data_IF_450743182930
#
_entry.id   IF_450743182930
#
_cell.length_a   1.000
_cell.length_b   1.000
_cell.length_c   1.000
_cell.angle_alpha   90.00
_cell.angle_beta   90.00
_cell.angle_gamma   90.00
#
_symmetry.space_group_name_H-M   'P 1'
#
loop_
_entity.id
_entity.type
_entity.pdbx_description
1 polymer ?
#
# COMPACT_ATOMS: atom_id res chain seq x y z
N UNK A 1 -11.52 3.90 -13.14
CA UNK A 1 -12.13 2.82 -12.91
C UNK A 1 -12.88 2.48 -11.49
N UNK A 2 -11.89 2.85 -10.69
CA UNK A 2 -12.63 2.33 -9.29
C UNK A 2 -13.86 2.62 -9.03
N UNK A 3 -14.77 3.92 -8.97
CA UNK A 3 -15.94 4.10 -8.64
C UNK A 3 -17.04 3.72 -9.42
N UNK A 4 -16.84 3.83 -10.71
CA UNK A 4 -17.76 3.65 -11.65
C UNK A 4 -17.77 1.81 -11.64
N UNK A 5 -16.90 1.08 -10.88
CA UNK A 5 -16.98 -0.11 -10.49
C UNK A 5 -18.40 -0.87 -9.46
N UNK A 6 -17.76 0.41 -8.47
CA UNK A 6 -19.00 0.52 -7.37
C UNK A 6 -19.81 0.85 -7.87
N UNK A 7 -20.18 1.53 -8.48
CA UNK A 7 -21.76 1.82 -8.81
C UNK A 7 -22.49 0.69 -10.04
N UNK A 8 -21.85 0.34 -10.56
CA UNK A 8 -22.15 -0.88 -11.47
C UNK A 8 -22.25 -1.92 -10.02
N UNK A 9 -21.48 -2.45 -9.31
CA UNK A 9 -21.95 -3.63 -8.30
C UNK A 9 -23.06 -2.83 -7.53
N UNK A 10 -23.32 -1.71 -7.41
CA UNK A 10 -24.37 -1.25 -6.19
C UNK A 10 -25.69 -1.52 -6.55
N UNK A 11 -26.58 -1.75 -5.70
CA UNK A 11 -28.06 -1.53 -5.38
C UNK A 11 -28.36 -0.27 -5.61
N UNK A 12 -27.57 0.89 -5.03
CA UNK A 12 -27.93 2.21 -4.98
C UNK A 12 -26.79 2.98 -4.12
N UNK A 13 -26.15 4.06 -5.43
CA UNK A 13 -25.09 4.79 -4.95
C UNK A 13 -25.90 6.16 -5.01
N UNK A 14 -25.22 6.89 -3.86
CA UNK A 14 -25.45 8.62 -3.84
C UNK A 14 -24.12 9.28 -3.55
N UNK A 15 -23.95 10.11 -4.57
CA UNK A 15 -22.81 10.91 -4.93
C UNK A 15 -23.36 12.60 -4.50
N UNK A 16 -22.29 13.07 -3.73
CA UNK A 16 -22.46 14.45 -3.34
C UNK A 16 -21.21 15.17 -3.11
N UNK A 17 -21.08 16.47 -4.33
CA UNK A 17 -19.88 16.90 -4.70
C UNK A 17 -20.07 18.77 -3.81
N UNK A 18 -18.69 19.07 -3.41
CA UNK A 18 -19.00 20.64 -2.72
C UNK A 18 -17.96 21.12 -3.45
N UNK A 19 -17.97 22.19 -4.74
CA UNK A 19 -16.80 22.77 -5.34
C UNK A 19 -17.88 23.67 -5.96
N UNK A 20 -17.13 24.96 -5.64
CA UNK A 20 -16.79 26.38 -6.21
C UNK A 20 -18.39 26.60 -5.88
N UNK A 21 -18.38 26.62 -4.57
CA UNK A 21 -19.06 27.03 -3.54
C UNK A 21 -21.08 26.67 -3.74
N UNK A 22 -20.88 25.35 -4.24
CA UNK A 22 -22.34 24.70 -5.03
C UNK A 22 -21.71 23.35 -4.04
N UNK A 23 -23.44 22.68 -3.52
CA UNK A 23 -23.35 21.61 -3.78
C UNK A 23 -23.78 20.70 -4.59
N UNK A 24 -23.45 19.75 -5.25
CA UNK A 24 -24.10 19.33 -6.24
C UNK A 24 -24.33 17.29 -5.90
N UNK A 25 -25.47 16.83 -6.56
CA UNK A 25 -25.51 15.57 -6.10
C UNK A 25 -26.74 15.11 -7.29
N UNK A 26 -26.10 13.74 -6.78
CA UNK A 26 -26.84 12.59 -8.38
C UNK A 26 -27.22 11.74 -7.37
N UNK A 27 -28.16 10.70 -7.44
CA UNK A 27 -28.67 9.04 -7.10
C UNK A 27 -28.55 8.28 -8.13
N UNK A 28 -28.19 7.41 -8.33
CA UNK A 28 -27.58 6.01 -8.71
C UNK A 28 -28.11 4.46 -8.87
N UNK A 29 -29.13 3.47 -9.26
CA UNK A 29 -30.06 2.64 -9.19
C UNK A 29 -29.30 1.60 -10.15
N UNK A 30 -28.72 0.96 -9.39
CA UNK A 30 -28.00 -0.15 -10.32
C UNK A 30 -26.89 -0.34 -11.75
N UNK A 31 -26.36 0.88 -10.90
CA UNK A 31 -25.12 1.70 -12.31
C UNK A 31 -25.72 2.33 -12.57
N UNK A 32 -27.35 2.85 -13.22
CA UNK A 32 -27.76 4.02 -13.94
C UNK A 32 -27.86 4.98 -13.25
N UNK A 33 -28.04 6.04 -13.61
CA UNK A 33 -28.40 7.17 -13.28
C UNK A 33 -30.08 8.02 -13.26
N UNK A 34 -30.64 8.25 -12.25
CA UNK A 34 -31.78 8.35 -12.21
C UNK A 34 -32.48 9.59 -12.47
N UNK A 35 -31.30 10.46 -12.62
CA UNK A 35 -31.59 11.77 -12.81
C UNK A 35 -30.41 12.93 -13.00
N UNK A 36 -30.16 13.35 -14.11
CA UNK A 36 -29.44 14.55 -14.09
C UNK A 36 -28.17 15.24 -12.67
N UNK A 37 -27.07 15.21 -13.12
CA UNK A 37 -26.51 16.02 -11.78
C UNK A 37 -26.90 17.35 -11.45
N UNK A 38 -27.18 17.49 -10.44
CA UNK A 38 -28.76 18.66 -9.90
C UNK A 38 -27.66 19.58 -8.73
N UNK A 39 -28.02 20.67 -9.20
CA UNK A 39 -27.46 21.74 -7.60
C UNK A 39 -28.07 21.65 -6.52
N UNK A 40 -27.71 21.22 -5.44
CA UNK A 40 -28.62 20.70 -4.27
C UNK A 40 -28.75 21.80 -3.27
N UNK A 41 -27.48 22.62 -3.18
CA UNK A 41 -27.31 24.14 -2.24
C UNK A 41 -25.88 24.83 -2.27
N UNK A 42 -26.12 25.51 -1.58
CA UNK A 42 -24.50 25.92 -1.63
C UNK A 42 -23.51 25.56 -0.14
N UNK A 43 -22.15 25.55 -0.80
CA UNK A 43 -21.10 25.18 0.37
C UNK A 43 -20.37 26.24 0.19
N UNK A 44 -19.47 26.16 1.49
CA UNK A 44 -18.12 27.03 1.76
C UNK A 44 -17.08 25.73 1.73
N UNK A 45 -17.44 24.78 1.70
CA UNK A 45 -16.17 23.09 2.36
C UNK A 45 -16.17 22.87 0.32
N UNK A 46 -15.18 22.51 0.24
CA UNK A 46 -14.76 20.95 -1.06
C UNK A 46 -14.14 19.65 -0.31
N UNK A 47 -15.05 18.96 -1.40
CA UNK A 47 -14.70 17.75 -0.99
C UNK A 47 -15.73 16.65 -1.59
N UNK A 48 -15.46 15.41 -1.81
CA UNK A 48 -16.70 14.79 -2.58
C UNK A 48 -16.88 13.11 -0.96
N UNK A 49 -18.32 13.26 -1.14
CA UNK A 49 -19.14 12.02 -0.41
C UNK A 49 -19.84 11.06 -1.26
N UNK A 50 -19.43 9.82 -0.93
CA UNK A 50 -20.05 8.67 -1.54
C UNK A 50 -20.57 7.67 -0.76
N UNK A 51 -21.87 7.76 -0.84
CA UNK A 51 -22.76 6.43 0.00
C UNK A 51 -23.10 5.43 -1.05
N UNK A 52 -22.73 4.03 -0.81
CA UNK A 52 -23.63 3.15 -1.82
C UNK A 52 -24.35 1.65 -0.79
N UNK A 53 -24.55 0.87 -1.47
CA UNK A 53 -25.33 -0.34 -0.68
C UNK A 53 -25.12 -1.22 -1.86
N UNK A 54 -24.02 -2.02 -1.41
CA UNK A 54 -23.84 -3.50 -2.11
C UNK A 54 -24.58 -3.91 -2.90
N UNK A 55 -25.05 -4.47 -4.42
CA UNK A 55 -25.89 -4.82 -4.44
C UNK A 55 -26.21 -6.75 -4.33
N UNK A 56 -27.08 -6.90 -3.43
CA UNK A 56 -27.85 -8.33 -3.65
C UNK A 56 -27.55 -9.70 -4.76
N UNK A 57 -28.03 -9.17 -5.84
CA UNK A 57 -27.95 -9.81 -6.60
C UNK A 57 -26.61 -10.21 -6.85
N UNK A 58 -25.22 -9.03 -7.20
CA UNK A 58 -24.33 -9.78 -7.15
C UNK A 58 -23.36 -10.13 -6.49
N UNK A 59 -23.33 -10.30 -5.29
CA UNK A 59 -22.59 -10.51 -4.14
C UNK A 59 -23.74 -11.42 -3.18
N UNK A 60 -23.38 -12.52 -2.72
CA UNK A 60 -23.58 -13.25 -2.14
C UNK A 60 -23.89 -13.30 -0.11
N UNK A 61 -22.82 -11.68 -0.26
CA UNK A 61 -22.64 -11.17 1.49
C UNK A 61 -22.52 -9.91 1.30
N UNK A 62 -23.02 -9.04 1.81
CA UNK A 62 -22.75 -7.67 1.58
C UNK A 62 -22.71 -6.71 2.79
N UNK A 63 -22.14 -7.91 3.66
CA UNK A 63 -21.55 -7.42 4.66
C UNK A 63 -19.79 -7.03 4.84
N UNK A 64 -19.36 -5.88 5.25
CA UNK A 64 -18.21 -5.78 5.10
C UNK A 64 -17.17 -5.81 6.65
N UNK A 65 -16.18 -6.45 6.17
CA UNK A 65 -15.23 -7.06 7.35
C UNK A 65 -14.16 -5.84 7.99
N UNK A 66 -14.39 -5.14 8.81
CA UNK A 66 -13.99 -4.18 9.74
C UNK A 66 -12.27 -4.72 9.51
N UNK A 67 -11.87 -5.89 9.86
CA UNK A 67 -10.42 -6.28 9.77
C UNK A 67 -9.76 -6.01 8.22
N UNK A 68 -10.67 -6.18 7.44
CA UNK A 68 -9.97 -6.29 5.97
C UNK A 68 -9.82 -4.97 5.04
N UNK A 69 -10.60 -3.79 5.87
CA UNK A 69 -11.09 -2.86 5.30
C UNK A 69 -10.02 -1.99 6.36
N UNK A 70 -9.86 -2.23 7.90
CA UNK A 70 -8.49 -1.38 8.17
C UNK A 70 -7.28 -1.49 8.33
N UNK A 71 -6.88 -2.77 7.83
CA UNK A 71 -5.77 -3.38 7.03
C UNK A 71 -5.57 -2.77 5.70
N UNK A 72 -6.51 -2.38 5.04
CA UNK A 72 -6.35 -1.96 3.42
C UNK A 72 -5.87 -0.35 3.71
N UNK A 73 -6.66 0.41 4.70
CA UNK A 73 -7.20 1.31 4.83
C UNK A 73 -5.08 1.94 5.47
N UNK A 74 -5.11 1.35 6.60
CA UNK A 74 -3.65 1.45 6.64
C UNK A 74 -2.41 1.42 5.87
N UNK A 75 -2.60 0.27 5.09
CA UNK A 75 -1.59 -0.32 3.77
C UNK A 75 -1.72 0.90 2.73
N UNK A 76 -2.66 2.04 2.45
CA UNK A 76 -3.01 2.75 1.85
C UNK A 76 -2.40 4.13 2.57
N UNK A 77 -2.12 4.64 3.58
CA UNK A 77 -1.76 5.63 4.36
C UNK A 77 -0.18 5.35 4.47
N UNK A 78 0.32 4.05 4.52
CA UNK A 78 1.61 3.84 4.27
C UNK A 78 2.44 4.19 2.86
N UNK A 79 1.07 4.24 1.54
CA UNK A 79 1.65 3.93 0.53
C UNK A 79 1.91 5.24 -0.27
N UNK A 80 0.81 6.24 0.74
CA UNK A 80 0.88 7.72 0.17
C UNK A 80 1.16 8.60 1.41
N UNK A 81 2.42 8.78 1.58
CA UNK A 81 2.95 9.81 2.83
C UNK A 81 2.11 11.03 2.78
N UNK A 82 1.56 11.12 3.89
CA UNK A 82 1.13 12.83 4.59
C UNK A 82 -0.42 12.65 4.39
N UNK A 83 -1.06 11.16 3.81
CA UNK A 83 -2.58 11.43 3.62
C UNK A 83 -3.11 10.54 4.94
N UNK A 84 -4.23 11.61 5.95
CA UNK A 84 -4.77 10.95 6.57
C UNK A 84 -6.34 9.99 6.24
N UNK A 85 -6.29 8.97 6.80
CA UNK A 85 -7.43 8.30 6.43
C UNK A 85 -8.12 7.90 7.92
N UNK A 86 -9.57 8.11 7.80
CA UNK A 86 -9.92 8.19 9.15
C UNK A 86 -11.48 7.10 9.07
N UNK A 87 -11.19 5.81 9.30
CA UNK A 87 -11.90 4.70 9.46
C UNK A 87 -12.94 4.64 10.73
N UNK A 88 -14.45 4.94 10.56
CA UNK A 88 -15.49 4.91 12.01
C UNK A 88 -16.09 3.37 10.96
N UNK A 89 -16.27 2.69 12.52
CA UNK A 89 -17.03 1.42 12.27
C UNK A 89 -18.29 2.00 13.02
N UNK A 90 -19.25 1.62 12.75
CA UNK A 90 -20.77 2.27 13.29
C UNK A 90 -21.96 0.85 13.69
N UNK A 91 -20.94 0.10 12.97
CA UNK A 91 -22.25 -1.59 13.04
C UNK A 91 -22.04 -2.19 13.96
N UNK A 92 -21.32 -1.40 15.71
CA UNK A 92 -21.74 -1.94 16.86
C UNK A 92 -22.38 -0.62 17.36
N UNK A 93 -22.64 -1.49 18.61
CA UNK A 93 -23.02 -0.01 19.73
C UNK A 93 -22.15 0.90 20.04
N UNK A 94 -21.18 0.60 20.38
CA UNK A 94 -19.58 1.64 20.52
C UNK A 94 -18.98 1.95 19.39
N UNK A 95 -19.35 2.70 18.40
CA UNK A 95 -18.44 3.07 17.10
C UNK A 95 -16.91 3.21 17.37
N UNK A 96 -16.19 1.86 16.47
CA UNK A 96 -14.53 2.23 17.10
C UNK A 96 -14.61 3.57 15.76
N UNK A 97 -13.69 4.35 16.37
CA UNK A 97 -13.12 5.52 14.88
C UNK A 97 -11.12 4.85 15.10
N UNK A 98 -10.74 4.88 13.75
CA UNK A 98 -9.40 4.53 13.89
C UNK A 98 -8.95 5.71 12.86
N UNK A 99 -7.69 6.18 13.14
CA UNK A 99 -6.53 7.38 12.33
C UNK A 99 -5.69 6.61 11.61
N UNK A 100 -5.19 7.50 10.55
CA UNK A 100 -3.98 6.19 9.55
C UNK A 100 -3.26 7.39 9.08
N UNK A 101 -2.34 8.01 9.42
CA UNK A 101 -1.57 8.60 8.96
C UNK A 101 0.15 8.74 9.25
N UNK A 102 0.76 8.42 8.20
CA UNK A 102 2.30 8.01 8.43
C UNK A 102 3.14 8.58 7.56
N UNK A 103 3.51 9.82 8.27
CA UNK A 103 4.60 10.66 7.37
C UNK A 103 5.85 10.53 6.44
N UNK A 104 6.34 9.66 7.32
CA UNK A 104 7.31 8.41 6.95
C UNK A 104 7.42 7.51 6.07
N UNK A 105 6.17 7.20 5.61
CA UNK A 105 5.50 6.72 3.69
C UNK A 105 5.94 4.79 4.28
N UNK A 106 6.93 4.47 2.74
CA UNK A 106 7.29 3.15 3.09
C UNK A 106 8.30 2.87 4.08
N UNK A 107 9.11 3.79 4.62
CA UNK A 107 10.22 3.42 5.69
C UNK A 107 9.60 2.63 6.92
N UNK A 108 8.27 3.88 7.34
CA UNK A 108 7.78 3.25 8.23
C UNK A 108 6.69 1.92 7.63
N UNK A 109 6.14 1.75 7.24
CA UNK A 109 5.69 0.54 6.37
C UNK A 109 6.70 -0.43 6.16
N UNK A 110 7.57 -0.78 6.19
CA UNK A 110 8.68 -1.98 6.54
C UNK A 110 9.00 -2.03 8.01
N UNK A 111 9.67 -0.61 8.57
CA UNK A 111 9.42 -0.94 10.19
C UNK A 111 8.31 -1.90 10.96
N UNK A 112 6.59 -1.39 10.34
CA UNK A 112 5.76 -2.20 10.95
C UNK A 112 5.63 -3.15 10.25
N UNK A 113 5.94 -3.62 9.17
CA UNK A 113 6.21 -5.22 8.67
C UNK A 113 7.00 -5.96 9.69
N UNK A 114 7.84 -4.96 9.84
CA UNK A 114 9.22 -6.56 10.63
C UNK A 114 9.19 -5.63 11.96
N UNK A 115 8.26 -5.29 12.48
CA UNK A 115 8.28 -5.14 14.11
C UNK A 115 8.16 -6.26 14.72
N UNK A 116 7.21 -7.50 14.25
CA UNK A 116 7.35 -8.22 15.22
C UNK A 116 8.49 -9.55 14.66
N UNK A 117 9.20 -9.29 13.90
CA UNK A 117 10.27 -9.75 13.37
C UNK A 117 11.66 -10.23 14.23
N UNK A 118 12.28 -11.51 14.68
CA UNK A 118 13.48 -11.24 15.06
C UNK A 118 15.16 -10.05 14.22
N UNK A 119 15.60 -9.11 14.88
CA UNK A 119 16.07 -8.07 14.95
C UNK A 119 18.17 -8.75 14.34
N UNK A 120 18.25 -8.61 13.22
CA UNK A 120 19.58 -8.92 12.89
C UNK A 120 20.84 -8.50 13.58
N UNK A 121 21.65 -8.41 14.22
CA UNK A 121 22.21 -8.05 15.15
C UNK A 121 23.46 -8.45 14.65
N UNK A 122 24.66 -7.28 15.36
CA UNK A 122 26.30 -7.86 14.90
C UNK A 122 26.47 -8.65 16.17
N UNK A 123 27.88 -8.81 16.43
CA UNK A 123 28.35 -9.87 17.50
C UNK A 123 28.36 -9.25 18.72
N UNK A 124 28.13 -8.27 18.92
CA UNK A 124 27.70 -7.03 20.23
C UNK A 124 26.75 -6.76 20.70
N UNK A 125 25.87 -7.52 20.09
CA UNK A 125 24.39 -7.60 20.15
C UNK A 125 23.45 -6.19 19.89
N UNK A 126 24.00 -5.42 19.43
CA UNK A 126 23.69 -4.19 18.22
C UNK A 126 22.63 -4.61 16.87
N UNK A 127 21.48 -3.90 16.81
CA UNK A 127 20.94 -4.48 15.45
C UNK A 127 21.93 -3.45 14.02
N UNK A 128 21.89 -4.22 13.43
CA UNK A 128 22.60 -3.82 11.98
C UNK A 128 21.77 -2.90 11.19
N UNK A 129 20.29 -2.80 11.40
CA UNK A 129 19.34 -2.22 10.66
C UNK A 129 18.76 -1.57 11.75
N UNK A 130 19.18 -0.26 11.98
CA UNK A 130 18.36 0.70 12.99
C UNK A 130 17.14 1.36 11.99
N UNK A 131 17.07 1.62 10.96
CA UNK A 131 15.86 1.96 10.19
C UNK A 131 15.97 0.91 8.69
N UNK A 132 15.12 1.25 8.10
CA UNK A 132 14.84 0.45 6.49
C UNK A 132 16.28 1.43 5.37
N UNK A 133 16.04 0.87 4.60
CA UNK A 133 17.12 1.14 3.59
C UNK A 133 15.75 2.10 2.98
N UNK A 134 15.74 2.88 2.27
CA UNK A 134 14.87 3.50 1.52
C UNK A 134 15.65 4.49 -0.13
N UNK A 135 15.47 4.28 -0.90
CA UNK A 135 15.89 4.32 -2.18
C UNK A 135 14.55 4.57 -3.28
N UNK A 136 14.85 5.93 -4.22
CA UNK A 136 13.94 6.66 -4.78
C UNK A 136 14.30 6.56 -6.58
N UNK A 137 14.04 6.95 -7.68
CA UNK A 137 14.91 7.17 -8.43
C UNK A 137 13.46 7.10 -9.81
N UNK A 138 13.52 8.16 -10.30
CA UNK A 138 12.42 8.29 -12.01
C UNK A 138 13.74 8.22 -12.99
N UNK A 139 13.28 7.66 -13.81
CA UNK A 139 13.88 7.23 -15.54
C UNK A 139 12.75 7.21 -16.54
N UNK A 140 12.51 7.81 -17.41
CA UNK A 140 11.87 7.42 -18.48
C UNK A 140 10.33 7.49 -18.23
N UNK A 141 9.41 8.59 -17.40
CA UNK A 141 8.81 8.63 -17.20
C UNK A 141 8.32 7.66 -16.42
N UNK A 142 9.11 6.56 -15.36
CA UNK A 142 8.77 5.99 -14.45
C UNK A 142 9.42 6.13 -13.07
N UNK A 143 8.78 6.10 -11.90
CA UNK A 143 8.70 6.22 -10.86
C UNK A 143 9.05 5.15 -10.03
N UNK A 144 10.14 5.08 -8.92
CA UNK A 144 10.21 3.90 -8.00
C UNK A 144 10.72 4.08 -7.05
N UNK A 145 9.94 4.16 -6.00
CA UNK A 145 10.30 3.91 -4.61
C UNK A 145 10.41 2.18 -3.85
N UNK A 146 11.50 2.05 -3.31
CA UNK A 146 11.42 1.28 -2.29
C UNK A 146 12.14 1.73 -0.97
N UNK A 147 11.48 0.60 -0.02
CA UNK A 147 12.11 0.59 1.54
C UNK A 147 12.22 -0.76 1.56
N UNK A 148 13.59 -1.10 2.39
CA UNK A 148 13.99 -2.68 2.09
C UNK A 148 14.83 -3.08 3.93
N UNK A 149 14.42 -3.79 4.43
CA UNK A 149 15.36 -4.18 5.77
C UNK A 149 15.38 -5.95 5.54
N UNK A 150 16.84 -6.56 6.83
CA UNK A 150 17.07 -7.76 7.03
C UNK A 150 16.62 -7.99 7.88
N UNK A 151 15.63 -8.94 8.72
CA UNK A 151 15.89 -9.36 9.89
C UNK A 151 16.33 -10.63 10.23
N UNK A 152 15.98 -11.52 11.01
CA UNK A 152 16.91 -12.79 11.29
C UNK A 152 16.28 -13.91 11.07
N UNK A 153 15.09 -13.91 10.53
CA UNK A 153 14.45 -15.14 9.79
C UNK A 153 14.91 -15.60 8.49
N UNK A 154 14.13 -16.77 7.67
CA UNK A 154 14.65 -16.79 6.69
C UNK A 154 13.80 -16.83 6.19
N UNK A 155 12.05 -16.04 5.74
CA UNK A 155 11.15 -15.66 4.74
C UNK A 155 11.63 -14.45 3.94
N UNK A 156 11.11 -14.86 3.35
CA UNK A 156 11.11 -13.74 2.15
C UNK A 156 9.17 -12.87 2.53
N UNK A 157 9.46 -11.27 2.94
CA UNK A 157 8.63 -10.90 2.66
C UNK A 157 8.11 -9.77 1.66
N UNK A 158 7.38 -9.72 0.55
CA UNK A 158 7.90 -8.92 -0.87
C UNK A 158 6.12 -8.26 -0.65
N UNK A 159 6.19 -6.86 -1.03
CA UNK A 159 5.57 -6.14 -1.22
C UNK A 159 5.30 -5.02 -2.37
N UNK A 160 4.94 -5.94 -3.55
CA UNK A 160 5.28 -5.13 -5.08
C UNK A 160 3.84 -4.00 -4.96
N UNK A 161 3.99 -3.36 -5.56
CA UNK A 161 2.78 -2.72 -6.00
C UNK A 161 3.45 -1.95 -7.38
N UNK A 162 2.22 -1.16 -8.14
CA UNK A 162 2.17 -0.40 -9.62
C UNK A 162 0.75 0.48 -9.14
N UNK A 163 1.14 2.00 -9.10
CA UNK A 163 0.74 2.95 -8.76
C UNK A 163 -0.39 2.56 -7.34
N UNK A 164 0.17 1.86 -6.73
CA UNK A 164 -0.42 1.42 -5.29
C UNK A 164 -1.42 1.21 -5.00
N UNK A 165 -1.46 -0.21 -6.17
CA UNK A 165 -2.16 -1.45 -6.31
C UNK A 165 -1.25 -3.08 -6.09
N UNK A 166 -1.78 -3.28 -5.21
CA UNK A 166 -0.86 -4.58 -4.23
C UNK A 166 -0.76 -5.83 -6.33
N UNK A 167 0.65 -6.13 -6.33
CA UNK A 167 1.14 -6.93 -7.45
C UNK A 167 0.52 -8.61 -7.02
N UNK A 168 0.32 -9.33 -6.69
CA UNK A 168 0.40 -10.56 -5.76
C UNK A 168 1.22 -11.50 -6.78
N UNK A 169 1.19 -11.33 -8.15
CA UNK A 169 2.22 -12.04 -8.41
C UNK A 169 3.12 -11.43 -9.19
N UNK A 170 4.10 -10.65 -8.51
CA UNK A 170 5.42 -9.81 -8.29
C UNK A 170 5.29 -8.63 -9.67
N UNK A 171 5.48 -9.39 -10.58
CA UNK A 171 5.47 -8.37 -11.81
C UNK A 171 6.94 -8.19 -12.08
N UNK A 172 7.06 -7.43 -13.46
CA UNK A 172 8.44 -7.30 -14.17
C UNK A 172 9.59 -6.28 -13.35
N UNK A 173 8.96 -5.40 -12.56
CA UNK A 173 9.44 -4.49 -11.88
C UNK A 173 9.86 -5.27 -10.66
N UNK A 174 9.57 -6.08 -10.23
CA UNK A 174 10.04 -7.18 -8.76
C UNK A 174 11.51 -7.67 -9.69
N UNK A 175 11.13 -8.52 -10.30
CA UNK A 175 12.23 -9.56 -10.68
C UNK A 175 13.46 -8.53 -11.27
N UNK A 176 13.22 -7.35 -12.09
CA UNK A 176 14.19 -6.41 -12.07
C UNK A 176 15.07 -5.73 -10.67
N UNK A 177 14.13 -5.27 -9.98
CA UNK A 177 14.29 -5.00 -8.54
C UNK A 177 15.59 -6.72 -7.90
N UNK A 178 15.18 -7.88 -8.07
CA UNK A 178 15.80 -8.65 -7.77
C UNK A 178 16.75 -8.71 -8.40
N UNK A 179 17.20 -8.85 -9.54
CA UNK A 179 18.25 -9.29 -10.05
C UNK A 179 19.39 -7.61 -10.14
N UNK A 180 18.77 -6.59 -10.20
CA UNK A 180 19.60 -5.68 -9.71
C UNK A 180 20.24 -5.98 -8.06
N UNK A 181 19.26 -6.06 -7.40
CA UNK A 181 19.90 -6.37 -5.83
C UNK A 181 21.28 -7.30 -5.80
N UNK A 182 20.85 -8.45 -6.55
CA UNK A 182 21.92 -9.84 -6.50
C UNK A 182 23.24 -9.15 -7.25
N UNK A 183 22.76 -8.86 -8.72
CA UNK A 183 23.91 -7.86 -9.08
C UNK A 183 24.86 -7.18 -8.04
N UNK A 184 24.28 -6.22 -7.46
CA UNK A 184 25.16 -4.90 -6.95
C UNK A 184 25.31 -5.92 -5.82
N UNK A 185 25.13 -6.18 -5.00
CA UNK A 185 25.47 -7.12 -3.51
C UNK A 185 26.47 -7.65 -4.19
N UNK A 186 26.42 -8.70 -5.31
CA UNK A 186 28.06 -9.93 -5.72
C UNK A 186 29.05 -8.67 -6.38
N UNK A 187 28.63 -7.86 -6.49
CA UNK A 187 29.57 -6.33 -7.22
C UNK A 187 30.68 -5.87 -6.24
N UNK A 188 29.58 -5.64 -5.15
CA UNK A 188 30.52 -5.13 -3.63
C UNK A 188 31.38 -5.89 -3.43
N UNK A 189 30.97 -7.26 -2.87
CA UNK A 189 31.25 -8.10 -2.35
C UNK A 189 32.61 -8.23 -2.99
N UNK A 190 32.89 -8.85 -4.43
CA UNK A 190 34.42 -8.92 -4.71
C UNK A 190 34.81 -7.98 -5.37
N UNK A 191 34.76 -6.68 -4.99
CA UNK A 191 35.50 -5.38 -5.62
C UNK A 191 36.02 -5.17 -4.06
N UNK A 192 35.31 -5.87 -2.67
CA UNK A 192 35.40 -5.51 -1.32
C UNK A 192 36.60 -7.04 -0.68
N UNK A 193 36.69 -7.92 -1.50
CA UNK A 193 37.40 -8.96 -1.27
C UNK A 193 36.44 -9.99 -0.38
N UNK A 194 35.04 -9.62 0.12
CA UNK A 194 34.43 -10.22 0.95
C UNK A 194 34.62 -12.04 1.06
N UNK A 195 34.10 -12.26 -0.52
CA UNK A 195 34.02 -13.52 -0.77
C UNK A 195 35.44 -14.40 -1.10
N UNK A 196 36.52 -13.82 -1.40
CA UNK A 196 37.50 -14.48 -1.81
C UNK A 196 38.17 -15.36 -1.09
N UNK A 197 38.13 -15.46 0.78
CA UNK A 197 38.71 -16.54 1.53
C UNK A 197 38.05 -17.48 1.71
N UNK A 198 36.78 -17.84 1.10
CA UNK A 198 35.59 -18.91 1.66
C UNK A 198 35.50 -19.40 -0.27
N UNK A 199 35.54 -18.58 -1.00
CA UNK A 199 35.62 -19.03 -2.70
C UNK A 199 33.54 -19.29 -2.81
N UNK A 200 33.01 -18.16 -1.92
CA UNK A 200 31.40 -17.96 -2.12
C UNK A 200 30.88 -17.70 -2.87
N UNK A 201 30.18 -17.97 -3.78
CA UNK A 201 29.06 -17.76 -4.38
C UNK A 201 27.83 -17.06 -3.63
N UNK A 202 27.19 -15.75 -3.83
CA UNK A 202 26.06 -15.34 -3.25
C UNK A 202 24.53 -15.09 -4.23
N UNK A 203 23.80 -16.42 -3.82
CA UNK A 203 22.82 -16.46 -4.77
C UNK A 203 21.72 -15.36 -4.61
N UNK A 204 21.30 -15.21 -5.61
CA UNK A 204 19.60 -14.34 -5.28
C UNK A 204 18.67 -14.99 -4.33
N UNK A 205 18.79 -16.33 -4.00
CA UNK A 205 17.95 -16.62 -2.78
C UNK A 205 18.56 -16.44 -1.47
N UNK A 206 20.04 -16.44 -1.16
CA UNK A 206 20.66 -16.13 -0.45
C UNK A 206 20.56 -15.01 -0.02
N UNK A 207 20.30 -13.58 -0.79
CA UNK A 207 20.11 -12.18 -0.66
C UNK A 207 18.37 -12.11 -0.35
N UNK A 208 17.75 -12.79 -0.78
CA UNK A 208 15.92 -12.63 -0.12
C UNK A 208 15.63 -13.31 0.85
N UNK A 209 16.57 -13.96 1.47
CA UNK A 209 16.48 -14.42 3.07
C UNK A 209 16.24 -13.37 4.43
N UNK A 210 15.37 -13.87 5.09
CA UNK A 210 14.94 -12.57 6.47
C UNK A 210 14.92 -11.07 5.27
N UNK A 211 14.67 -10.78 4.27
CA UNK A 211 14.18 -9.41 3.65
C UNK A 211 12.50 -9.50 3.85
N UNK A 212 12.70 -7.93 4.04
CA UNK A 212 11.65 -7.68 4.00
C UNK A 212 11.15 -6.59 2.98
N UNK A 213 10.53 -6.51 2.13
CA UNK A 213 10.78 -5.37 1.13
C UNK A 213 9.49 -4.64 0.69
N UNK A 214 9.03 -3.59 0.43
CA UNK A 214 8.02 -2.69 -0.33
C UNK A 214 8.64 -2.07 -1.20
N UNK A 215 7.94 -1.95 -2.42
CA UNK A 215 8.32 -1.55 -3.86
C UNK A 215 7.07 -1.03 -4.59
N UNK A 216 6.92 0.11 -4.84
CA UNK A 216 5.96 0.71 -5.73
C UNK A 216 6.97 1.23 -6.94
N UNK A 217 6.16 0.88 -7.76
CA UNK A 217 6.24 1.72 -9.19
C UNK A 217 5.42 2.26 -9.90
N UNK A 218 5.48 3.70 -10.31
CA UNK A 218 4.88 4.68 -10.65
C UNK A 218 5.14 4.97 -12.01
#
# INVERSE_FOLDING_TARGET
VGVSVVNALSEKLFLEINRDGKKYSIEFRNGEAKAPLKISGKSKQTGTQITFLPSKEVFSSIKFSANILIKRMRELAFLNKGIKITFIDDSQKKGKILEFKYDGGLIEFVDYLDEKREKLQNKNGNDLFRKPIYIEGKKNDVELECSLKWNAGYSEDIFPYTNNIYQKDGGTHLLGFRSALTRIINKYANENNLLKKNKLTISGDDIKEGLTLSLIHI
#
